data_IF_075344737897
#
_entry.id   IF_075344737897
#
_cell.length_a   1.000
_cell.length_b   1.000
_cell.length_c   1.000
_cell.angle_alpha   90.00
_cell.angle_beta   90.00
_cell.angle_gamma   90.00
#
_symmetry.space_group_name_H-M   'P 1'
#
loop_
_entity.id
_entity.type
_entity.pdbx_description
1 polymer ?
#
# COMPACT_ATOMS: atom_id res chain seq x y z
N UNK A 1 -68.63 -48.40 -26.98
CA UNK A 1 -68.44 -48.91 -26.59
C UNK A 1 -67.17 -49.37 -26.17
N UNK A 2 -66.87 -49.35 -24.34
CA UNK A 2 -65.85 -50.02 -23.49
C UNK A 2 -64.66 -48.92 -23.33
N UNK A 3 -65.77 -48.81 -22.05
CA UNK A 3 -64.73 -47.66 -21.03
C UNK A 3 -63.73 -48.46 -20.79
N UNK A 4 -62.53 -48.18 -19.73
CA UNK A 4 -62.06 -48.54 -18.37
C UNK A 4 -60.70 -47.25 -18.12
N UNK A 5 -61.59 -46.54 -16.87
CA UNK A 5 -61.51 -45.72 -16.08
C UNK A 5 -60.40 -47.10 -15.07
N UNK A 6 -59.43 -46.73 -14.59
CA UNK A 6 -58.96 -46.78 -13.43
C UNK A 6 -58.03 -45.82 -12.41
N UNK A 7 -58.66 -45.58 -11.59
CA UNK A 7 -57.78 -45.07 -10.56
C UNK A 7 -57.28 -45.40 -9.18
N UNK A 8 -56.45 -45.24 -8.42
CA UNK A 8 -56.40 -44.83 -6.96
C UNK A 8 -55.01 -46.57 -7.08
N UNK A 9 -54.02 -46.27 -5.95
CA UNK A 9 -54.14 -45.30 -4.82
C UNK A 9 -52.55 -45.37 -4.38
N UNK A 10 -51.85 -44.54 -3.95
CA UNK A 10 -50.85 -43.90 -3.14
C UNK A 10 -50.34 -45.46 -2.82
N UNK A 11 -48.61 -45.13 -2.59
CA UNK A 11 -47.80 -45.22 -1.24
C UNK A 11 -46.83 -44.79 -1.12
N UNK A 12 -46.51 -43.19 -0.58
CA UNK A 12 -45.16 -42.39 -0.43
C UNK A 12 -44.28 -43.19 0.54
N UNK A 13 -42.39 -42.92 0.05
CA UNK A 13 -41.87 -42.91 0.62
C UNK A 13 -40.41 -42.02 0.50
N UNK A 14 -40.50 -40.92 1.26
CA UNK A 14 -39.34 -40.65 1.74
C UNK A 14 -38.47 -40.79 0.98
N UNK A 15 -37.40 -39.37 0.27
CA UNK A 15 -35.73 -39.43 0.20
C UNK A 15 -35.38 -37.69 0.21
N UNK A 16 -34.70 -37.22 0.74
CA UNK A 16 -33.80 -36.20 0.96
C UNK A 16 -34.17 -35.17 0.08
N UNK A 17 -34.38 -33.77 0.73
CA UNK A 17 -33.78 -32.21 0.40
C UNK A 17 -32.28 -32.55 -0.15
N UNK A 18 -32.42 -31.47 -1.23
CA UNK A 18 -30.85 -31.25 -1.23
C UNK A 18 -31.61 -29.74 -2.21
N UNK A 19 -31.67 -28.46 -1.35
CA UNK A 19 -31.76 -27.51 -1.64
C UNK A 19 -30.61 -27.01 -2.06
N UNK A 20 -30.65 -26.98 -3.29
CA UNK A 20 -29.66 -26.45 -4.62
C UNK A 20 -29.71 -25.16 -4.33
N UNK A 21 -29.03 -24.82 -2.94
CA UNK A 21 -28.85 -23.01 -3.02
C UNK A 21 -27.65 -22.69 -4.11
N UNK A 22 -28.19 -22.27 -5.56
CA UNK A 22 -27.39 -21.59 -7.13
C UNK A 22 -27.00 -20.43 -6.35
N UNK A 23 -25.98 -20.20 -5.46
CA UNK A 23 -25.50 -18.96 -5.48
C UNK A 23 -24.57 -18.91 -6.03
N UNK A 24 -25.07 -17.98 -7.54
CA UNK A 24 -23.97 -17.96 -8.55
C UNK A 24 -23.39 -16.54 -7.81
N UNK A 25 -22.11 -16.49 -7.15
CA UNK A 25 -20.97 -15.72 -6.69
C UNK A 25 -20.81 -14.63 -8.21
N UNK A 26 -21.76 -13.74 -7.91
CA UNK A 26 -21.29 -12.55 -9.08
C UNK A 26 -19.86 -11.79 -8.67
N UNK A 27 -19.24 -12.19 -9.85
CA UNK A 27 -17.66 -11.86 -10.06
C UNK A 27 -18.02 -10.15 -9.59
N UNK A 28 -17.72 -9.63 -8.72
CA UNK A 28 -17.68 -8.21 -8.56
C UNK A 28 -16.32 -7.43 -9.66
N UNK A 29 -17.22 -6.79 -10.47
CA UNK A 29 -16.53 -6.65 -11.50
C UNK A 29 -16.10 -5.21 -10.65
N UNK A 30 -14.59 -5.24 -9.88
CA UNK A 30 -14.00 -4.26 -9.42
C UNK A 30 -14.00 -3.38 -10.77
N UNK A 31 -14.36 -1.85 -10.74
CA UNK A 31 -13.67 -1.19 -11.49
C UNK A 31 -12.38 -0.93 -11.58
N UNK A 32 -11.82 -1.19 -12.63
CA UNK A 32 -10.63 -1.12 -12.80
C UNK A 32 -9.89 0.20 -12.36
N UNK A 33 -9.46 0.90 -11.62
CA UNK A 33 -8.31 1.77 -11.00
C UNK A 33 -7.25 1.44 -11.62
N UNK A 34 -7.00 2.16 -12.59
CA UNK A 34 -5.42 1.96 -13.46
C UNK A 34 -4.39 1.50 -12.60
N UNK A 35 -4.00 0.37 -13.05
CA UNK A 35 -3.22 -0.26 -11.86
C UNK A 35 -1.97 0.41 -11.89
N UNK A 36 -1.23 1.83 -11.52
CA UNK A 36 -0.26 2.50 -11.81
C UNK A 36 1.08 1.00 -11.41
N UNK A 37 1.43 0.90 -12.39
CA UNK A 37 2.87 -0.42 -12.08
C UNK A 37 4.02 0.71 -12.13
N UNK A 38 4.24 1.28 -10.64
CA UNK A 38 5.09 2.72 -11.13
C UNK A 38 6.31 1.65 -10.67
N UNK A 39 8.03 2.07 -11.07
CA UNK A 39 8.97 1.99 -11.14
C UNK A 39 10.12 2.51 -9.68
N UNK A 40 10.38 1.71 -9.22
CA UNK A 40 10.68 2.44 -7.83
C UNK A 40 11.42 4.18 -8.25
N UNK A 41 12.37 4.02 -8.89
CA UNK A 41 12.62 5.62 -9.35
C UNK A 41 11.28 6.78 -9.19
N UNK A 42 10.30 6.29 -10.33
CA UNK A 42 9.15 6.88 -10.53
C UNK A 42 8.69 7.11 -9.02
N UNK A 43 8.32 6.60 -8.30
CA UNK A 43 7.65 6.43 -6.68
C UNK A 43 8.25 7.16 -5.65
N UNK A 44 9.63 7.23 -5.94
CA UNK A 44 11.06 8.17 -5.10
C UNK A 44 10.93 9.66 -5.66
N UNK A 45 10.43 9.76 -6.72
CA UNK A 45 10.31 11.09 -7.46
C UNK A 45 8.90 11.44 -6.18
N UNK A 46 7.91 11.08 -6.41
CA UNK A 46 7.00 11.37 -5.89
C UNK A 46 6.90 11.67 -4.73
N UNK A 47 8.00 10.96 -3.92
CA UNK A 47 7.86 10.74 -2.12
C UNK A 47 8.40 12.06 -1.82
N UNK A 48 9.33 12.35 -2.84
CA UNK A 48 10.58 13.16 -2.37
C UNK A 48 9.37 15.09 -2.67
N UNK A 49 8.62 14.94 -3.59
CA UNK A 49 7.83 15.92 -3.92
C UNK A 49 6.96 16.35 -3.51
N UNK A 50 6.76 15.38 -2.22
CA UNK A 50 5.43 15.22 -1.95
C UNK A 50 5.89 16.01 0.12
N UNK A 51 7.06 15.44 0.45
CA UNK A 51 7.52 15.64 1.29
C UNK A 51 8.14 16.93 1.79
N UNK A 52 8.76 17.61 -0.04
CA UNK A 52 9.25 18.92 -0.03
C UNK A 52 8.32 19.93 0.42
N UNK A 53 7.11 19.68 0.03
CA UNK A 53 5.76 20.45 0.12
C UNK A 53 5.56 20.31 1.39
N UNK A 54 5.27 19.24 2.19
CA UNK A 54 5.12 19.48 3.60
C UNK A 54 6.44 19.91 4.29
N UNK A 55 7.59 20.06 4.32
CA UNK A 55 8.75 20.37 4.83
C UNK A 55 8.60 22.21 4.59
N UNK A 56 8.47 22.67 3.72
CA UNK A 56 8.38 23.87 3.26
C UNK A 56 7.15 24.20 3.92
N UNK A 57 6.11 23.86 4.06
CA UNK A 57 5.29 24.37 5.28
C UNK A 57 4.97 24.21 6.37
N UNK A 58 5.69 23.21 6.42
CA UNK A 58 6.24 23.38 8.12
C UNK A 58 7.52 24.58 8.70
N UNK A 59 7.80 24.60 7.92
CA UNK A 59 9.38 25.53 7.89
C UNK A 59 8.99 26.85 8.11
N UNK A 60 7.98 26.91 7.27
CA UNK A 60 7.21 28.58 7.01
C UNK A 60 6.19 28.94 8.46
N UNK A 61 5.43 27.46 8.32
CA UNK A 61 4.74 27.83 10.07
C UNK A 61 5.39 27.81 10.93
N UNK A 62 6.94 27.03 11.24
CA UNK A 62 7.84 27.29 12.34
C UNK A 62 7.86 28.97 12.45
N UNK A 63 9.15 29.63 11.33
CA UNK A 63 9.11 30.89 11.53
C UNK A 63 7.72 32.08 11.69
N UNK A 64 6.82 31.56 11.32
CA UNK A 64 5.71 32.34 12.04
C UNK A 64 5.31 32.06 13.09
N UNK A 65 5.42 31.17 13.96
CA UNK A 65 5.13 30.53 15.30
C UNK A 65 6.15 30.85 16.28
N UNK A 66 7.50 30.76 15.72
CA UNK A 66 8.41 29.92 16.45
C UNK A 66 8.65 31.12 17.52
N UNK A 67 8.42 32.66 17.56
CA UNK A 67 8.45 33.54 18.72
C UNK A 67 7.30 34.49 18.28
N UNK A 68 7.21 35.27 19.83
CA UNK A 68 6.66 36.32 19.72
C UNK A 68 7.84 37.63 18.92
N UNK A 69 6.90 38.54 18.13
CA UNK A 69 7.79 39.98 18.35
C UNK A 69 7.90 40.98 19.36
N UNK A 70 8.72 41.72 19.10
CA UNK A 70 9.36 42.65 20.35
C UNK A 70 8.15 43.63 20.70
N UNK A 71 7.68 44.19 20.18
CA UNK A 71 6.27 45.07 20.04
C UNK A 71 4.92 44.37 19.90
N UNK A 72 4.89 42.59 19.60
CA UNK A 72 3.60 42.21 19.66
C UNK A 72 3.02 42.05 21.17
N UNK A 73 2.01 42.24 21.11
CA UNK A 73 0.89 41.65 22.62
C UNK A 73 0.58 39.66 22.71
N UNK A 74 0.47 39.51 24.08
CA UNK A 74 0.52 38.18 24.10
C UNK A 74 -1.07 38.08 23.14
N UNK A 75 -1.98 38.62 23.59
CA UNK A 75 -3.18 38.02 22.68
C UNK A 75 -2.90 37.81 21.08
N UNK A 76 -2.13 39.30 20.81
CA UNK A 76 -1.78 39.05 19.00
C UNK A 76 -1.05 38.21 18.69
N UNK A 77 0.04 37.62 19.48
CA UNK A 77 0.75 36.61 19.18
C UNK A 77 -0.15 35.41 18.91
N UNK A 78 -0.69 35.04 19.93
CA UNK A 78 -1.90 33.67 19.94
C UNK A 78 -2.78 33.73 19.24
N UNK A 79 -3.16 34.74 18.35
CA UNK A 79 -4.14 34.77 17.00
C UNK A 79 -3.51 34.66 16.20
N UNK A 80 -2.25 35.48 15.67
CA UNK A 80 -1.64 35.24 14.84
C UNK A 80 -1.05 33.72 14.54
N UNK A 81 -0.66 32.51 15.81
CA UNK A 81 -0.47 31.49 16.11
C UNK A 81 -1.34 30.84 15.31
N UNK A 82 -2.63 30.99 16.07
CA UNK A 82 -3.72 30.26 15.62
C UNK A 82 -4.15 30.54 13.93
N UNK A 83 -3.90 31.52 13.53
CA UNK A 83 -4.42 31.86 11.89
C UNK A 83 -3.52 31.01 11.54
N UNK A 84 -1.98 31.02 11.63
CA UNK A 84 -0.97 30.68 10.82
C UNK A 84 -0.92 29.47 10.70
N UNK A 85 -1.56 28.26 11.81
CA UNK A 85 -1.78 27.05 11.98
C UNK A 85 -2.72 26.97 11.04
N UNK A 86 -3.92 27.06 10.90
CA UNK A 86 -5.34 27.39 10.65
C UNK A 86 -4.90 27.21 8.86
N UNK A 87 -4.11 28.14 8.21
CA UNK A 87 -3.70 28.57 7.18
C UNK A 87 -3.00 27.42 6.74
N UNK A 88 -1.84 26.90 7.50
CA UNK A 88 -0.82 25.45 6.88
C UNK A 88 -2.17 24.40 7.16
N UNK A 89 -2.80 24.40 7.44
CA UNK A 89 -4.11 22.99 7.36
C UNK A 89 -4.53 23.14 6.39
N UNK A 90 -4.89 23.99 5.97
CA UNK A 90 -5.71 24.69 4.48
C UNK A 90 -5.09 24.53 3.29
N UNK A 91 -3.77 24.77 3.48
CA UNK A 91 -2.92 24.10 2.11
C UNK A 91 -2.63 22.91 2.01
N UNK A 92 -2.10 22.17 3.05
CA UNK A 92 -1.99 20.79 3.32
C UNK A 92 -3.31 19.84 2.39
N UNK A 93 -4.39 20.43 3.48
CA UNK A 93 -5.53 19.53 2.77
C UNK A 93 -6.08 20.08 1.14
N UNK A 94 -5.60 20.82 0.85
CA UNK A 94 -5.54 21.69 -0.58
C UNK A 94 -4.61 20.52 -1.59
N UNK A 95 -3.36 20.55 -0.83
CA UNK A 95 -1.89 19.81 -1.52
C UNK A 95 -2.55 18.21 -1.69
N UNK A 96 -3.22 17.87 -1.03
CA UNK A 96 -4.11 16.32 -0.37
C UNK A 96 -4.91 16.37 -1.66
N UNK A 97 -5.74 17.19 -1.93
CA UNK A 97 -6.51 17.09 -2.79
C UNK A 97 -6.37 17.17 -4.15
N UNK A 98 -5.63 18.30 -4.22
CA UNK A 98 -4.93 18.33 -5.45
C UNK A 98 -4.09 17.32 -6.12
N UNK A 99 -3.22 16.84 -5.11
CA UNK A 99 -2.08 15.91 -5.62
C UNK A 99 -3.10 14.18 -5.34
N UNK A 100 -4.15 14.35 -5.03
CA UNK A 100 -5.23 13.48 -4.89
C UNK A 100 -4.86 12.05 -3.68
N UNK A 101 -3.88 12.42 -3.18
CA UNK A 101 -3.34 11.98 -1.91
C UNK A 101 -4.18 10.46 -1.58
N UNK A 102 -4.90 11.98 -0.92
CA UNK A 102 -6.45 10.82 -0.02
C UNK A 102 -7.09 9.93 -0.95
N UNK A 103 -7.19 9.42 -2.05
CA UNK A 103 -7.85 8.45 -2.63
C UNK A 103 -6.85 7.85 -4.25
N UNK A 104 -5.66 8.29 -4.02
CA UNK A 104 -4.63 7.47 -5.03
C UNK A 104 -4.06 6.51 -4.41
N UNK A 105 -3.95 5.07 -4.72
CA UNK A 105 -2.74 3.97 -4.57
C UNK A 105 -2.04 4.02 -5.34
N UNK A 106 -0.79 3.94 -5.10
CA UNK A 106 0.20 3.61 -5.95
C UNK A 106 0.75 2.68 -5.78
N UNK A 107 0.29 1.56 -6.85
CA UNK A 107 1.34 0.67 -7.21
C UNK A 107 3.00 0.52 -7.32
N UNK A 108 3.88 0.19 -6.76
CA UNK A 108 5.49 -0.02 -7.08
C UNK A 108 5.50 -1.48 -7.22
N UNK A 109 6.34 -1.41 -7.80
CA UNK A 109 7.05 -3.11 -8.39
C UNK A 109 8.61 -2.79 -8.03
N UNK A 110 8.29 -4.12 -7.43
CA UNK A 110 9.55 -4.62 -6.71
C UNK A 110 10.47 -5.87 -7.43
N UNK A 111 11.65 -5.85 -7.65
CA UNK A 111 12.06 -7.00 -8.82
C UNK A 111 11.86 -8.34 -7.68
N UNK A 112 10.93 -9.40 -8.53
CA UNK A 112 10.98 -10.38 -7.52
C UNK A 112 12.64 -11.86 -8.36
N UNK A 113 12.99 -11.81 -7.41
CA UNK A 113 14.44 -12.81 -7.98
C UNK A 113 14.00 -14.12 -7.11
N UNK A 114 13.59 -15.40 -8.07
CA UNK A 114 13.48 -16.72 -7.68
C UNK A 114 14.57 -17.20 -7.28
N UNK A 115 14.79 -17.75 -6.23
CA UNK A 115 16.04 -18.64 -5.65
C UNK A 115 16.04 -20.02 -5.43
N UNK A 116 14.90 -20.57 -5.26
CA UNK A 116 14.99 -21.98 -5.06
C UNK A 116 13.68 -22.50 -4.80
N UNK A 117 13.18 -23.48 -5.66
CA UNK A 117 11.94 -24.19 -5.23
C UNK A 117 12.47 -25.56 -4.54
N UNK A 118 11.54 -26.40 -3.45
CA UNK A 118 11.62 -27.37 -2.57
C UNK A 118 10.13 -28.17 -2.96
N UNK A 119 10.47 -29.06 -4.07
CA UNK A 119 9.22 -29.62 -4.90
C UNK A 119 8.44 -30.83 -3.54
N UNK A 120 9.15 -31.10 -2.74
CA UNK A 120 8.78 -31.95 -1.47
C UNK A 120 7.93 -31.17 -0.36
N UNK A 121 8.26 -29.54 -0.61
CA UNK A 121 7.28 -28.91 0.41
C UNK A 121 6.00 -28.14 -0.17
N UNK A 122 6.48 -27.75 -1.55
CA UNK A 122 5.91 -27.14 -2.60
C UNK A 122 6.29 -25.67 -2.11
N UNK A 123 7.40 -25.21 -1.81
CA UNK A 123 7.78 -23.44 -1.76
C UNK A 123 9.05 -23.28 -2.45
N UNK A 124 8.50 -22.05 -3.00
CA UNK A 124 9.18 -21.06 -4.00
C UNK A 124 10.36 -20.01 -2.55
N UNK A 125 11.29 -20.32 -2.85
CA UNK A 125 12.33 -19.07 -1.78
C UNK A 125 12.03 -18.03 -2.91
N UNK A 126 11.86 -16.71 -2.58
CA UNK A 126 11.66 -15.28 -3.48
C UNK A 126 12.64 -14.53 -2.50
N UNK A 127 13.01 -13.51 -2.90
CA UNK A 127 13.72 -12.29 -2.52
C UNK A 127 13.62 -11.05 -3.53
N UNK A 128 13.53 -9.90 -2.87
CA UNK A 128 13.65 -8.68 -4.24
C UNK A 128 14.51 -7.82 -3.17
N UNK A 129 15.69 -7.24 -4.03
CA UNK A 129 16.85 -6.71 -3.70
C UNK A 129 16.78 -4.87 -4.32
N UNK A 130 15.39 -4.54 -4.38
CA UNK A 130 15.04 -3.44 -5.15
C UNK A 130 14.44 -2.34 -4.25
N UNK A 131 15.21 -1.37 -4.02
CA UNK A 131 14.91 -0.22 -2.72
C UNK A 131 14.40 0.84 -4.15
N UNK A 132 13.34 1.47 -2.57
CA UNK A 132 12.97 2.74 -3.06
C UNK A 132 13.61 3.56 -2.10
N UNK A 133 14.22 5.06 -2.89
CA UNK A 133 14.44 6.11 -1.57
C UNK A 133 13.28 6.25 -1.23
N UNK A 134 13.62 7.01 -0.04
CA UNK A 134 12.72 8.10 0.79
C UNK A 134 13.08 8.74 1.15
N UNK A 135 12.70 10.06 1.60
CA UNK A 135 12.67 11.05 2.34
C UNK A 135 13.26 10.76 4.04
N UNK A 136 14.22 11.39 4.73
CA UNK A 136 15.10 10.51 6.02
C UNK A 136 14.21 11.63 7.18
N UNK A 137 14.10 11.39 8.49
CA UNK A 137 13.04 11.90 9.47
C UNK A 137 14.47 13.28 9.94
N UNK A 138 13.59 14.07 9.90
CA UNK A 138 14.17 15.84 10.28
C UNK A 138 13.52 15.85 11.51
N UNK A 139 13.80 17.06 12.65
CA UNK A 139 12.94 16.98 13.81
C UNK A 139 12.17 17.73 13.64
N UNK A 140 11.46 18.45 12.23
CA UNK A 140 10.38 18.87 11.90
C UNK A 140 9.34 17.84 11.27
N UNK A 141 10.09 16.78 10.38
CA UNK A 141 8.76 16.36 9.92
C UNK A 141 9.55 14.14 10.06
N UNK A 142 8.39 13.94 10.57
CA UNK A 142 8.69 12.45 11.02
C UNK A 142 8.32 11.20 9.34
N UNK A 143 8.75 10.74 8.82
CA UNK A 143 8.86 9.77 7.49
C UNK A 143 8.84 8.77 8.50
N UNK A 144 7.88 8.08 7.84
CA UNK A 144 7.25 6.67 8.44
C UNK A 144 6.77 5.04 7.72
N UNK A 145 7.10 4.38 7.68
CA UNK A 145 6.09 3.08 7.48
C UNK A 145 5.65 2.37 8.37
N UNK A 146 3.96 2.44 8.71
CA UNK A 146 3.57 1.86 9.81
C UNK A 146 3.75 0.35 9.86
N UNK A 147 4.11 -0.06 10.77
CA UNK A 147 4.78 -1.56 11.07
C UNK A 147 3.53 -2.45 10.32
N UNK A 148 4.33 -3.16 9.58
CA UNK A 148 3.64 -4.18 8.82
C UNK A 148 4.50 -5.32 8.42
N UNK A 149 4.58 -6.48 8.38
CA UNK A 149 5.20 -7.84 7.92
C UNK A 149 6.23 -8.24 6.75
N UNK A 150 6.02 -6.96 6.02
CA UNK A 150 6.35 -6.85 3.97
C UNK A 150 7.67 -5.83 4.02
N UNK A 151 6.94 -5.37 4.42
CA UNK A 151 7.51 -3.85 3.99
C UNK A 151 8.33 -2.64 5.53
N UNK A 152 9.24 -2.13 4.88
CA UNK A 152 10.30 -1.61 6.08
C UNK A 152 10.62 -0.32 5.37
N UNK A 153 11.38 0.35 6.10
CA UNK A 153 11.61 1.91 6.28
C UNK A 153 12.76 1.62 7.16
N UNK A 154 14.43 1.50 6.51
CA UNK A 154 15.45 1.69 6.79
C UNK A 154 15.92 3.17 6.79
N UNK A 155 16.86 3.69 7.72
CA UNK A 155 18.01 4.69 7.48
C UNK A 155 19.33 4.21 7.32
N UNK A 156 20.09 4.76 6.38
CA UNK A 156 21.70 4.82 6.54
C UNK A 156 22.40 5.81 6.31
N UNK A 157 23.30 5.30 6.95
CA UNK A 157 24.33 6.91 6.35
C UNK A 157 25.58 6.27 5.68
N UNK A 158 25.91 6.76 4.59
CA UNK A 158 26.72 6.43 3.09
C UNK A 158 27.85 7.71 2.88
N UNK A 159 29.10 7.54 3.46
CA UNK A 159 29.81 8.61 3.48
C UNK A 159 29.46 10.01 3.92
N UNK A 160 29.09 10.26 4.94
CA UNK A 160 28.36 11.26 5.79
C UNK A 160 26.85 11.60 5.43
N UNK A 161 25.93 11.03 4.37
CA UNK A 161 24.95 11.45 3.97
C UNK A 161 24.12 10.36 4.57
N UNK A 162 22.95 11.05 5.24
CA UNK A 162 21.90 10.77 5.65
C UNK A 162 21.08 10.25 4.62
N UNK A 163 20.71 8.81 4.34
CA UNK A 163 19.21 7.95 3.36
C UNK A 163 18.59 7.45 3.97
N UNK A 164 17.29 7.34 3.49
CA UNK A 164 16.10 6.39 3.77
C UNK A 164 15.88 6.22 2.90
N UNK A 165 15.16 3.94 2.74
CA UNK A 165 14.88 3.45 1.55
C UNK A 165 13.71 2.52 2.46
N UNK A 166 13.11 2.40 1.64
CA UNK A 166 11.58 1.63 1.08
C UNK A 166 12.26 0.05 0.61
N UNK A 167 12.42 -0.57 1.92
CA UNK A 167 12.54 -2.20 1.04
C UNK A 167 11.49 -3.41 0.98
N UNK A 168 11.67 -4.33 0.84
CA UNK A 168 10.73 -5.56 1.20
C UNK A 168 11.71 -6.41 2.37
N UNK A 169 10.98 -6.77 3.79
CA UNK A 169 11.38 -7.22 4.59
C UNK A 169 11.24 -8.88 4.84
N UNK A 170 11.73 -9.89 4.20
CA UNK A 170 10.97 -10.95 3.72
C UNK A 170 12.63 -12.01 4.83
N UNK A 171 13.07 -11.70 5.92
CA UNK A 171 14.03 -12.27 6.19
C UNK A 171 13.87 -13.92 7.19
N UNK A 172 14.63 -14.53 6.04
CA UNK A 172 15.47 -14.95 4.99
C UNK A 172 14.81 -14.53 3.56
N UNK A 173 13.95 -14.84 3.52
CA UNK A 173 13.47 -15.28 1.95
C UNK A 173 11.94 -15.22 1.96
N UNK A 174 11.18 -14.84 1.42
CA UNK A 174 9.92 -14.73 0.84
C UNK A 174 9.39 -16.36 0.37
N UNK A 175 8.20 -16.82 1.29
CA UNK A 175 8.11 -18.43 1.11
C UNK A 175 6.91 -18.58 0.11
N UNK A 176 6.89 -18.68 -0.82
CA UNK A 176 5.65 -18.95 -1.72
C UNK A 176 5.50 -20.35 -1.97
N UNK A 177 4.39 -20.87 -1.23
CA UNK A 177 3.72 -22.18 -1.49
C UNK A 177 3.28 -22.05 -3.27
N UNK A 178 3.62 -23.13 -3.86
CA UNK A 178 2.89 -23.27 -5.34
C UNK A 178 3.54 -24.13 -5.89
N UNK A 179 2.37 -25.11 -6.79
CA UNK A 179 2.46 -26.11 -7.41
C UNK A 179 3.38 -26.32 -8.30
N UNK A 180 4.30 -27.35 -8.59
CA UNK A 180 5.30 -27.14 -9.48
C UNK A 180 5.44 -27.06 -10.79
N UNK A 181 4.00 -26.76 -11.41
CA UNK A 181 3.97 -26.88 -13.21
C UNK A 181 4.05 -25.19 -12.66
N UNK A 182 3.28 -24.23 -12.02
CA UNK A 182 3.00 -23.07 -11.81
C UNK A 182 4.50 -22.54 -11.18
N UNK A 183 5.33 -23.53 -10.71
CA UNK A 183 6.78 -22.88 -10.38
C UNK A 183 7.72 -23.11 -11.58
N UNK A 184 7.43 -24.14 -12.59
CA UNK A 184 8.23 -23.80 -13.74
C UNK A 184 7.84 -22.81 -14.66
N UNK A 185 6.57 -22.35 -14.87
CA UNK A 185 5.94 -21.70 -15.51
C UNK A 185 6.52 -19.98 -15.14
N UNK A 186 6.48 -20.15 -13.73
CA UNK A 186 7.36 -18.73 -13.02
C UNK A 186 9.08 -18.60 -13.43
N UNK A 187 9.42 -19.84 -13.15
CA UNK A 187 10.66 -19.32 -13.45
C UNK A 187 11.23 -19.62 -14.86
N UNK A 188 10.50 -20.09 -16.02
CA UNK A 188 10.64 -19.90 -17.33
C UNK A 188 10.41 -18.22 -18.23
N UNK A 189 9.71 -17.69 -16.81
CA UNK A 189 9.40 -15.69 -16.76
C UNK A 189 10.11 -15.23 -15.80
N UNK A 190 10.93 -15.78 -14.93
CA UNK A 190 11.52 -15.16 -14.06
C UNK A 190 11.91 -13.36 -14.07
N UNK A 191 12.13 -12.88 -15.28
CA UNK A 191 12.46 -11.81 -15.90
C UNK A 191 11.13 -10.68 -15.58
N UNK A 192 9.79 -11.29 -15.70
CA UNK A 192 8.83 -10.01 -15.41
C UNK A 192 8.19 -10.93 -14.05
N UNK A 193 8.93 -11.90 -12.95
CA UNK A 193 8.39 -11.49 -12.03
C UNK A 193 8.33 -10.62 -10.87
N UNK A 194 7.43 -9.84 -10.23
CA UNK A 194 7.40 -8.49 -9.26
C UNK A 194 6.97 -8.98 -8.22
N UNK A 195 7.20 -8.32 -6.93
CA UNK A 195 6.37 -8.18 -6.12
C UNK A 195 6.08 -7.00 -6.31
N UNK A 196 4.54 -6.28 -6.34
CA UNK A 196 3.87 -4.97 -6.40
C UNK A 196 3.03 -4.87 -4.90
N UNK A 197 4.12 -3.52 -4.43
CA UNK A 197 3.26 -2.99 -3.01
C UNK A 197 2.56 -1.67 -2.91
N UNK A 198 0.96 -1.76 -2.87
CA UNK A 198 0.49 -0.73 -3.04
C UNK A 198 0.59 0.16 -1.61
N UNK A 199 0.67 1.61 -2.03
CA UNK A 199 1.20 2.48 -1.07
C UNK A 199 -0.12 3.61 -1.10
N UNK A 200 -0.08 4.26 -0.30
CA UNK A 200 -0.87 5.20 -0.05
C UNK A 200 0.03 6.27 1.21
N UNK A 201 -0.24 7.52 0.52
CA UNK A 201 1.02 8.92 1.08
C UNK A 201 -0.43 9.70 2.06
N UNK A 202 -0.09 9.81 3.28
CA UNK A 202 -0.85 10.55 4.75
C UNK A 202 0.08 11.58 4.84
N UNK A 203 -0.57 13.00 4.67
CA UNK A 203 0.02 13.86 5.11
C UNK A 203 -0.44 14.48 6.56
N UNK A 204 -0.23 14.55 7.24
CA UNK A 204 -0.80 14.69 8.94
C UNK A 204 0.53 16.09 9.75
N UNK A 205 -0.48 16.86 10.68
CA UNK A 205 0.11 17.17 11.28
C UNK A 205 0.13 16.88 12.57
N UNK A 206 1.43 16.33 13.71
CA UNK A 206 1.16 15.72 15.38
C UNK A 206 0.84 16.55 16.08
N UNK A 207 -0.21 17.13 16.70
CA UNK A 207 -1.00 18.29 17.39
C UNK A 207 -0.32 18.24 18.86
N UNK A 208 1.17 16.98 18.79
CA UNK A 208 0.98 17.42 20.27
C UNK A 208 2.96 17.83 20.31
N UNK A 209 3.42 17.06 19.19
CA UNK A 209 4.94 17.79 18.54
C UNK A 209 5.04 18.55 18.54
N UNK A 210 4.32 19.80 17.31
CA UNK A 210 5.16 20.56 16.73
C UNK A 210 5.53 20.18 14.90
N UNK A 211 6.06 18.40 15.32
CA UNK A 211 6.15 17.95 13.93
C UNK A 211 5.28 17.73 12.94
N UNK A 212 5.58 17.59 12.03
CA UNK A 212 4.65 17.23 10.87
C UNK A 212 5.00 15.41 10.55
N UNK A 213 4.31 15.11 10.40
CA UNK A 213 3.97 13.36 9.70
C UNK A 213 3.95 13.13 8.43
N UNK A 214 4.65 12.29 7.96
CA UNK A 214 4.81 11.85 6.14
C UNK A 214 4.69 10.16 6.58
N UNK A 215 3.39 9.54 6.38
CA UNK A 215 3.22 8.13 6.43
C UNK A 215 3.07 7.88 5.00
N UNK A 216 4.12 6.55 4.87
CA UNK A 216 3.82 5.63 3.64
C UNK A 216 2.95 4.57 3.88
N UNK A 217 2.37 4.88 3.64
CA UNK A 217 1.45 3.18 4.31
C UNK A 217 1.01 1.92 3.50
N UNK A 218 1.72 0.98 3.28
CA UNK A 218 1.54 -0.40 2.60
C UNK A 218 0.03 -0.35 2.33
N UNK A 219 -0.69 -1.08 1.59
CA UNK A 219 -2.32 -1.40 1.88
C UNK A 219 -2.26 -2.73 0.86
N UNK A 220 -1.45 -3.45 0.16
CA UNK A 220 -1.36 -4.94 -0.33
C UNK A 220 -0.23 -4.98 -1.08
N UNK A 221 0.23 -6.36 -0.54
CA UNK A 221 1.43 -6.77 -1.52
C UNK A 221 1.09 -7.94 -2.41
N UNK A 222 1.28 -8.07 -3.46
CA UNK A 222 1.18 -8.88 -4.29
C UNK A 222 2.36 -9.35 -5.11
N UNK A 223 2.48 -11.10 -5.26
CA UNK A 223 3.21 -11.45 -6.14
C UNK A 223 2.99 -11.77 -7.73
N UNK A 224 3.44 -11.20 -8.34
CA UNK A 224 2.54 -11.40 -9.72
C UNK A 224 3.47 -11.61 -11.02
N UNK A 225 2.99 -11.86 -12.15
CA UNK A 225 4.09 -11.97 -13.43
C UNK A 225 3.40 -10.75 -14.15
N UNK A 226 4.14 -9.56 -14.77
CA UNK A 226 4.14 -8.62 -15.25
C UNK A 226 3.42 -8.40 -16.74
N UNK A 227 4.31 -9.44 -17.40
CA UNK A 227 3.79 -9.86 -18.78
C UNK A 227 2.83 -10.79 -19.00
N UNK A 228 2.10 -11.70 -18.25
CA UNK A 228 0.76 -11.77 -18.37
C UNK A 228 -0.14 -11.28 -17.10
N UNK A 229 -0.18 -10.32 -16.94
CA UNK A 229 -0.67 -9.70 -15.39
C UNK A 229 -1.36 -11.02 -14.32
N UNK A 230 -0.45 -12.08 -14.60
CA UNK A 230 -0.99 -13.14 -13.62
C UNK A 230 -0.83 -12.66 -12.33
N UNK A 231 -1.62 -12.93 -11.23
CA UNK A 231 -1.34 -12.77 -9.70
C UNK A 231 -1.39 -14.06 -9.02
N UNK A 232 -0.14 -14.30 -8.39
CA UNK A 232 0.65 -15.81 -7.67
C UNK A 232 0.19 -15.88 -6.18
N UNK A 233 0.37 -14.73 -5.73
CA UNK A 233 -0.02 -14.34 -4.30
C UNK A 233 -0.14 -13.01 -3.66
N UNK A 234 -0.95 -13.11 -3.05
CA UNK A 234 -1.65 -11.54 -3.02
C UNK A 234 -1.76 -11.53 -0.92
N UNK A 235 -1.40 -10.26 -0.52
CA UNK A 235 -1.84 -10.25 0.96
C UNK A 235 -2.24 -8.84 1.40
N UNK A 236 -3.05 -8.49 1.66
CA UNK A 236 -3.74 -6.98 2.53
C UNK A 236 -2.65 -7.10 3.55
N UNK A 237 -2.42 -5.71 3.91
CA UNK A 237 -1.48 -5.15 5.07
C UNK A 237 -2.38 -3.63 5.41
N UNK A 238 -3.44 -3.34 5.23
CA UNK A 238 -4.50 -2.64 5.92
C UNK A 238 -6.09 -2.88 5.59
#
# INVERSE_FOLDING_TARGET
>A
MNASFKNLVWLAVVGCMVVSVSGQSRAQGTTAIPEDNLLPAEFTTILKESWSFLKDETDSLAKIVGSKLEFETGAEFEKRAVDARQQYLTKVNRYVKDKKLDTRVFGVLFKATLVEYNADTRMYSVTSPTLVEAPYNIPQIVTEVPRNPYVALADSITKGYRTSSIYMDFSPNFRWQVHRDTAKAAKANEGHIYFRARFKIELQQTGTSGAARFAIVPQRLMLFNQRTNSVYWEQPLR
#
